data_IF_143242444157
#
_entry.id   IF_143242444157
#
_cell.length_a   1.000
_cell.length_b   1.000
_cell.length_c   1.000
_cell.angle_alpha   90.00
_cell.angle_beta   90.00
_cell.angle_gamma   90.00
#
_symmetry.space_group_name_H-M   'P 1'
#
loop_
_entity.id
_entity.type
_entity.pdbx_description
1 polymer ?
#
# COMPACT_ATOMS: atom_id res chain seq x y z
N UNK A 1 12.74 -5.21 -3.34
CA UNK A 1 12.31 -4.66 -2.48
C UNK A 1 11.01 -3.77 -2.78
N UNK A 2 9.98 -4.43 -1.64
CA UNK A 2 8.90 -3.97 -1.78
C UNK A 2 8.83 -2.38 -0.78
N UNK A 3 7.65 -1.88 -1.35
CA UNK A 3 7.37 -0.04 -0.71
C UNK A 3 5.80 -0.46 -0.30
N UNK A 4 5.44 -0.15 0.37
CA UNK A 4 3.71 -0.01 0.89
C UNK A 4 3.47 1.81 1.38
N UNK A 5 2.75 2.13 0.99
CA UNK A 5 1.76 3.59 1.57
C UNK A 5 0.34 3.41 1.55
N UNK A 6 0.14 4.15 1.99
CA UNK A 6 -1.61 4.66 1.91
C UNK A 6 -1.68 6.25 1.13
N UNK A 7 -2.81 6.07 -0.27
CA UNK A 7 -2.85 7.77 -0.67
C UNK A 7 -4.71 7.67 0.07
N UNK A 8 -5.40 8.80 0.07
CA UNK A 8 -6.37 9.02 0.44
C UNK A 8 -7.58 9.56 -1.20
N UNK A 9 -8.52 9.41 -1.49
CA UNK A 9 -9.58 9.68 -2.27
C UNK A 9 -11.01 9.86 -2.16
N UNK A 10 -11.32 11.83 -2.01
CA UNK A 10 -12.23 11.95 -1.30
C UNK A 10 -13.77 11.83 -2.03
N UNK A 11 -14.59 10.89 -1.70
CA UNK A 11 -15.33 10.67 -2.67
C UNK A 11 -16.95 12.32 -2.54
N UNK A 12 -16.89 12.76 -3.63
CA UNK A 12 -17.44 13.69 -3.42
C UNK A 12 -19.40 13.43 -3.08
N UNK A 13 -19.95 12.06 -3.88
CA UNK A 13 -20.55 11.73 -3.24
C UNK A 13 -21.20 11.53 -2.03
N UNK A 14 -20.31 10.51 -1.41
CA UNK A 14 -20.99 10.28 0.24
C UNK A 14 -20.35 10.80 0.91
N UNK A 15 -19.21 11.77 0.61
CA UNK A 15 -18.80 12.92 1.47
C UNK A 15 -17.43 12.83 2.46
N UNK A 16 -16.96 11.14 1.74
CA UNK A 16 -15.92 10.21 2.94
C UNK A 16 -14.78 10.14 2.17
N UNK A 17 -13.98 9.92 2.89
CA UNK A 17 -12.65 9.80 2.76
C UNK A 17 -12.29 8.36 2.60
N UNK A 18 -11.51 7.57 1.86
CA UNK A 18 -11.31 6.80 1.44
C UNK A 18 -9.73 6.06 1.36
N UNK A 19 -9.02 5.83 1.62
CA UNK A 19 -7.56 5.27 1.97
C UNK A 19 -7.46 4.21 0.99
N UNK A 20 -6.66 3.99 0.02
CA UNK A 20 -6.09 3.02 -0.56
C UNK A 20 -4.68 2.44 -0.28
N UNK A 21 -4.78 1.18 0.25
CA UNK A 21 -3.31 0.71 0.33
C UNK A 21 -2.71 0.12 -0.68
N UNK A 22 -1.72 0.21 -0.90
CA UNK A 22 -1.08 -0.20 -2.76
C UNK A 22 0.02 -0.69 -1.96
N UNK A 23 1.04 -1.75 -2.84
CA UNK A 23 2.64 -2.17 -2.13
C UNK A 23 2.83 -2.02 -3.80
N UNK A 24 4.37 -1.25 -4.15
CA UNK A 24 5.11 -1.08 -5.39
C UNK A 24 6.13 -2.20 -5.49
N UNK A 25 6.52 -2.97 -6.46
CA UNK A 25 7.67 -3.96 -6.80
C UNK A 25 8.68 -2.77 -7.16
N UNK A 26 9.81 -2.60 -6.66
CA UNK A 26 10.83 -1.56 -7.05
C UNK A 26 11.68 -1.54 -7.82
N UNK A 27 11.76 -2.94 -8.29
CA UNK A 27 12.61 -3.21 -9.17
C UNK A 27 11.59 -3.04 -10.16
N UNK A 28 10.65 -3.88 -10.40
CA UNK A 28 9.42 -4.21 -11.81
C UNK A 28 8.84 -2.83 -11.97
N UNK A 29 8.41 -2.07 -11.20
CA UNK A 29 7.44 -0.53 -10.46
C UNK A 29 5.97 -1.34 -10.92
N UNK A 30 5.94 -2.77 -10.74
CA UNK A 30 4.55 -3.16 -10.50
C UNK A 30 3.98 -2.98 -9.14
N UNK A 31 2.29 -2.61 -9.34
CA UNK A 31 1.90 -1.86 -8.40
C UNK A 31 0.60 -2.87 -8.18
N UNK A 32 0.55 -3.54 -6.90
CA UNK A 32 -0.34 -4.03 -6.34
C UNK A 32 -1.31 -3.24 -5.62
N UNK A 33 -2.79 -2.93 -5.69
CA UNK A 33 -3.48 -2.23 -5.48
C UNK A 33 -4.34 -3.04 -4.00
N UNK A 34 -4.19 -3.14 -2.81
CA UNK A 34 -4.32 -4.16 -2.25
C UNK A 34 -6.03 -3.66 -1.45
N UNK A 35 -6.13 -2.79 -1.57
CA UNK A 35 -7.58 -2.39 -1.17
C UNK A 35 -8.15 -1.24 -0.29
N UNK A 36 -8.97 -0.48 -0.07
CA UNK A 36 -9.83 0.67 -0.17
C UNK A 36 -10.64 0.39 1.56
N UNK A 37 -10.18 1.53 2.09
CA UNK A 37 -11.50 1.67 3.30
C UNK A 37 -11.55 2.89 3.98
N UNK A 38 -12.47 2.97 4.47
CA UNK A 38 -12.42 4.49 4.98
C UNK A 38 -11.89 4.47 6.52
N UNK A 39 -11.28 3.11 7.07
CA UNK A 39 -10.94 3.37 8.51
C UNK A 39 -9.43 2.37 8.25
N UNK A 40 -8.76 2.85 8.27
CA UNK A 40 -7.59 2.08 7.77
C UNK A 40 -6.73 2.15 9.35
N UNK A 41 -7.07 0.60 9.86
CA UNK A 41 -6.35 0.33 11.09
C UNK A 41 -5.91 -0.48 11.26
N UNK A 42 -4.89 -0.89 12.39
CA UNK A 42 -3.98 -1.86 12.40
C UNK A 42 -4.80 -3.79 11.97
N UNK A 43 -5.59 -3.68 11.95
CA UNK A 43 -6.43 -5.49 12.11
C UNK A 43 -6.38 -5.49 10.25
N UNK A 44 -7.14 -3.83 10.05
CA UNK A 44 -7.30 -4.59 8.57
C UNK A 44 -6.19 -4.43 7.38
N UNK A 45 -4.97 -3.63 7.90
CA UNK A 45 -3.75 -3.51 7.19
C UNK A 45 -3.50 -4.36 7.56
N UNK A 46 -3.16 -5.04 8.80
CA UNK A 46 -2.31 -6.83 8.77
C UNK A 46 -3.16 -7.86 7.72
N UNK A 47 -4.35 -7.59 7.39
CA UNK A 47 -5.47 -8.60 6.48
C UNK A 47 -4.74 -8.50 5.13
N UNK A 48 -4.89 -7.32 4.98
CA UNK A 48 -4.42 -6.74 3.15
C UNK A 48 -3.12 -7.29 2.90
N UNK A 49 -2.23 -7.62 4.08
CA UNK A 49 -0.72 -7.72 3.71
C UNK A 49 -0.58 -9.27 3.69
N UNK A 50 -1.21 -9.66 4.66
CA UNK A 50 -1.79 -11.53 4.37
C UNK A 50 -2.44 -11.94 3.00
N UNK A 51 -3.01 -11.26 2.66
CA UNK A 51 -3.47 -11.33 1.16
C UNK A 51 -2.58 -11.12 0.07
N UNK A 52 -1.91 -10.15 -0.02
CA UNK A 52 -0.51 -10.18 -0.96
C UNK A 52 0.00 -11.46 -1.12
N UNK A 53 0.68 -12.06 0.35
CA UNK A 53 1.16 -12.87 0.30
C UNK A 53 1.09 -13.89 -0.11
N UNK A 54 -0.77 -14.15 -0.31
CA UNK A 54 -1.40 -15.08 -0.68
C UNK A 54 -1.03 -15.28 -1.89
N UNK A 55 -1.35 -14.28 -2.61
CA UNK A 55 -1.16 -14.14 -4.26
C UNK A 55 -0.24 -13.61 -4.16
N UNK A 56 0.73 -13.57 -3.90
CA UNK A 56 2.73 -13.89 -4.75
C UNK A 56 2.74 -15.22 -4.45
N UNK A 57 2.41 -15.75 -3.53
CA UNK A 57 2.54 -17.29 -3.16
C UNK A 57 4.14 -17.69 -2.98
N UNK A 58 5.13 -18.43 -3.88
CA UNK A 58 6.10 -18.96 -4.01
C UNK A 58 7.04 -17.07 -4.21
N UNK A 59 6.74 -16.32 -5.21
CA UNK A 59 7.35 -15.05 -5.50
C UNK A 59 7.44 -14.22 -4.33
N UNK A 60 7.01 -14.64 -2.95
CA UNK A 60 7.23 -13.84 -2.17
C UNK A 60 8.97 -13.96 -1.32
N UNK A 61 9.52 -15.06 -1.68
CA UNK A 61 10.60 -15.68 -1.63
C UNK A 61 12.03 -14.91 -1.76
N UNK A 62 10.95 -13.60 -3.57
CA UNK A 62 12.29 -13.24 -4.18
C UNK A 62 12.40 -11.86 -3.25
N UNK A 63 11.56 -11.35 -2.40
CA UNK A 63 11.47 -10.29 -1.79
C UNK A 63 12.39 -10.18 -0.48
N UNK A 64 13.32 -9.42 0.09
CA UNK A 64 13.71 -9.33 1.31
C UNK A 64 13.50 -8.60 2.79
N UNK A 65 12.81 -7.62 2.04
CA UNK A 65 12.49 -5.49 2.16
C UNK A 65 11.25 -5.21 1.96
N UNK A 66 10.35 -4.68 2.57
CA UNK A 66 9.11 -4.20 2.63
C UNK A 66 9.62 -2.84 3.45
N UNK A 67 9.83 -1.49 2.70
CA UNK A 67 10.13 -0.29 3.36
C UNK A 67 7.97 0.16 3.97
N UNK A 68 8.45 1.08 4.68
CA UNK A 68 6.83 1.30 5.08
C UNK A 68 7.31 2.30 5.92
N UNK A 69 6.22 3.54 6.44
CA UNK A 69 6.74 4.73 6.80
C UNK A 69 6.03 4.47 8.82
N UNK A 70 6.07 5.18 9.44
CA UNK A 70 5.74 4.85 11.15
C UNK A 70 4.54 5.07 11.36
N UNK A 71 3.14 5.50 10.58
CA UNK A 71 2.07 5.21 11.01
C UNK A 71 1.56 4.24 11.56
N UNK A 72 0.78 4.53 12.51
CA UNK A 72 0.46 3.56 13.21
C UNK A 72 -0.56 2.15 12.97
N UNK A 73 -0.62 2.45 11.90
CA UNK A 73 -2.23 1.15 11.44
C UNK A 73 -0.72 0.03 10.85
N UNK A 74 0.64 0.86 10.91
CA UNK A 74 1.83 -0.57 10.54
C UNK A 74 2.32 -0.86 11.69
N UNK A 75 1.20 -1.77 12.25
CA UNK A 75 1.52 -2.77 13.75
C UNK A 75 2.70 -3.82 13.88
N UNK A 76 3.11 -4.03 14.81
CA UNK A 76 4.26 -4.91 15.09
C UNK A 76 3.52 -6.52 14.63
N UNK A 77 2.31 -6.46 14.78
CA UNK A 77 1.76 -7.79 13.82
C UNK A 77 1.92 -7.36 12.02
N UNK A 78 1.86 -6.74 11.45
CA UNK A 78 1.99 -6.20 10.29
C UNK A 78 3.43 -6.92 9.70
N UNK A 79 4.09 -6.12 10.93
CA UNK A 79 5.81 -6.60 11.08
C UNK A 79 6.26 -8.33 11.31
N UNK A 80 5.36 -8.79 11.72
CA UNK A 80 5.11 -10.01 12.02
C UNK A 80 4.79 -11.14 11.36
N UNK A 81 3.82 -10.95 10.54
CA UNK A 81 3.39 -11.57 9.26
C UNK A 81 4.34 -11.28 8.12
N UNK A 82 5.23 -9.96 7.64
CA UNK A 82 6.32 -10.12 6.58
C UNK A 82 7.13 -11.45 7.22
N UNK A 83 7.62 -11.01 8.31
CA UNK A 83 8.82 -11.66 8.72
C UNK A 83 8.74 -13.00 8.84
N UNK A 84 7.21 -13.71 8.96
CA UNK A 84 7.06 -14.63 8.40
C UNK A 84 6.84 -15.46 7.22
N UNK A 85 6.96 -14.56 6.17
CA UNK A 85 7.49 -14.74 5.01
C UNK A 85 8.45 -14.75 4.36
N UNK A 86 10.00 -14.11 5.49
CA UNK A 86 10.88 -14.16 5.10
C UNK A 86 11.26 -12.62 4.59
N UNK A 87 10.22 -11.20 4.89
CA UNK A 87 10.43 -10.12 4.42
C UNK A 87 10.52 -9.34 5.80
N UNK A 88 11.43 -8.74 5.94
CA UNK A 88 12.30 -7.96 6.54
C UNK A 88 11.06 -6.23 6.18
N UNK A 89 10.30 -5.70 7.71
CA UNK A 89 9.98 -4.71 7.71
C UNK A 89 10.87 -3.41 7.68
N UNK A 90 11.45 -2.11 6.88
CA UNK A 90 12.23 -1.67 7.09
C UNK A 90 11.10 -0.11 7.41
N UNK A 91 11.87 0.68 8.51
CA UNK A 91 10.37 1.77 9.19
C UNK A 91 10.98 3.21 8.32
N UNK A 92 11.24 3.80 7.76
CA UNK A 92 11.87 5.04 7.06
C UNK A 92 12.60 5.64 8.30
N UNK A 93 13.49 5.73 8.60
CA UNK A 93 13.90 6.90 9.57
C UNK A 93 13.64 8.47 9.71
N UNK A 94 13.44 8.77 10.34
CA UNK A 94 13.30 10.31 10.75
C UNK A 94 14.43 10.61 10.77
N UNK A 95 14.31 11.95 10.26
CA UNK A 95 15.32 13.08 10.30
C UNK A 95 16.82 12.52 9.59
N UNK A 96 16.83 11.39 8.75
CA UNK A 96 18.32 11.17 7.71
C UNK A 96 17.62 11.93 6.60
N UNK A 97 18.44 13.49 6.40
CA UNK A 97 17.99 14.08 5.22
C UNK A 97 17.98 13.25 3.73
N UNK A 98 19.17 12.09 4.04
CA UNK A 98 19.45 11.40 2.38
C UNK A 98 18.78 10.18 2.62
N UNK A 99 17.74 9.57 3.44
CA UNK A 99 17.10 8.72 3.72
C UNK A 99 15.66 9.06 3.47
N UNK A 100 15.25 10.27 4.14
CA UNK A 100 14.44 11.50 3.54
C UNK A 100 13.75 11.04 2.29
N UNK A 101 14.87 11.83 1.60
CA UNK A 101 14.93 12.49 0.12
C UNK A 101 14.62 11.19 -0.86
N UNK A 102 15.42 10.03 -0.44
CA UNK A 102 15.05 9.00 -1.41
C UNK A 102 13.37 8.27 -1.06
N UNK A 103 13.09 8.19 0.38
CA UNK A 103 11.69 7.58 0.56
C UNK A 103 10.85 8.72 0.15
N UNK A 104 10.98 10.04 0.19
CA UNK A 104 9.93 11.08 -0.35
C UNK A 104 10.14 10.53 -1.98
N UNK A 105 11.05 10.31 -2.51
CA UNK A 105 11.25 10.28 -3.88
C UNK A 105 10.52 9.26 -4.52
N UNK A 106 10.56 7.93 -3.47
CA UNK A 106 9.88 6.44 -3.89
C UNK A 106 8.53 6.96 -3.46
N UNK A 107 8.35 6.67 -2.22
CA UNK A 107 6.42 7.39 -2.34
C UNK A 107 6.22 8.37 -3.27
N UNK A 108 6.43 9.74 -4.01
CA UNK A 108 6.09 10.41 -5.42
C UNK A 108 5.83 9.79 -6.14
N UNK A 109 6.84 8.61 -6.52
CA UNK A 109 6.87 7.57 -7.66
C UNK A 109 5.73 6.58 -7.28
N UNK A 110 5.73 6.09 -6.14
CA UNK A 110 4.56 4.82 -5.69
C UNK A 110 3.28 5.89 -6.19
N UNK A 111 3.03 6.72 -6.11
CA UNK A 111 1.43 7.52 -5.81
C UNK A 111 1.30 8.02 -7.32
N UNK A 112 2.22 8.48 -7.95
CA UNK A 112 1.95 8.89 -9.89
C UNK A 112 1.86 7.29 -10.19
N UNK A 113 2.58 6.26 -10.04
CA UNK A 113 2.37 5.27 -10.53
C UNK A 113 1.19 4.55 -10.30
N UNK A 114 0.08 4.60 -9.45
CA UNK A 114 -1.13 4.45 -8.93
C UNK A 114 -1.88 5.40 -9.45
N UNK A 115 -1.61 6.81 -9.22
CA UNK A 115 -2.36 7.82 -10.41
C UNK A 115 -2.66 7.01 -11.49
N UNK A 116 -0.87 6.93 -12.28
CA UNK A 116 -1.57 7.00 -14.06
C UNK A 116 -2.12 5.47 -13.80
N UNK A 117 -2.41 4.46 -12.83
CA UNK A 117 -2.74 3.12 -13.69
C UNK A 117 -4.39 3.41 -13.34
N UNK A 118 -4.36 4.44 -12.18
CA UNK A 118 -6.19 4.95 -12.27
C UNK A 118 -6.72 5.02 -13.21
N UNK A 119 -5.47 6.29 -13.82
CA UNK A 119 -6.68 6.49 -14.54
C UNK A 119 -6.25 5.82 -16.09
N UNK A 120 -5.25 5.32 -16.36
CA UNK A 120 -5.38 3.97 -17.56
C UNK A 120 -6.54 3.00 -17.51
N UNK A 121 -6.71 2.49 -16.28
CA UNK A 121 -7.96 1.84 -15.73
C UNK A 121 -9.20 2.09 -16.19
N UNK A 122 -9.10 3.39 -15.97
CA UNK A 122 -10.44 4.66 -16.06
C UNK A 122 -11.11 4.60 -14.90
N UNK A 123 -11.41 5.67 -14.72
CA UNK A 123 -12.93 5.77 -13.56
C UNK A 123 -13.95 4.63 -14.07
N UNK A 124 -14.11 3.47 -14.86
CA UNK A 124 -14.71 3.04 -14.90
C UNK A 124 -14.80 2.32 -13.76
N UNK A 125 -12.97 1.50 -13.40
CA UNK A 125 -12.93 0.57 -12.53
C UNK A 125 -12.88 1.32 -11.16
N UNK A 126 -12.62 2.49 -11.00
CA UNK A 126 -12.26 3.20 -10.11
C UNK A 126 -13.57 3.55 -9.04
N UNK A 127 -14.76 3.66 -9.89
CA UNK A 127 -16.14 3.64 -10.16
C UNK A 127 -16.85 2.96 -9.50
N UNK A 128 -16.73 1.40 -10.00
CA UNK A 128 -16.73 0.15 -10.28
C UNK A 128 -16.92 -0.06 -8.32
N UNK A 129 -15.41 -0.10 -8.02
CA UNK A 129 -15.08 0.13 -6.50
C UNK A 129 -15.39 0.41 -5.77
N UNK A 130 -15.71 1.72 -6.05
CA UNK A 130 -16.45 2.99 -5.34
C UNK A 130 -17.99 2.31 -4.95
N UNK A 131 -18.57 1.97 -5.87
CA UNK A 131 -19.97 1.52 -5.87
C UNK A 131 -19.93 0.34 -5.37
N UNK A 132 -19.56 -0.69 -4.90
CA UNK A 132 -19.67 -1.81 -4.74
C UNK A 132 -19.09 -1.41 -3.35
N UNK A 133 -18.51 -0.46 -2.82
CA UNK A 133 -17.92 0.11 -1.30
C UNK A 133 -19.45 0.72 -0.71
N UNK A 134 -20.40 1.29 -1.31
CA UNK A 134 -20.98 2.18 -1.20
C UNK A 134 -22.37 1.58 -1.00
N UNK A 135 -22.70 0.60 -1.60
CA UNK A 135 -23.61 -0.46 -1.66
C UNK A 135 -23.58 -1.52 0.02
N UNK A 136 -22.55 -1.45 0.74
CA UNK A 136 -22.36 -1.65 1.57
C UNK A 136 -22.32 -0.52 3.15
#
# INVERSE_FOLDING_TARGET
MLAVDFFHVDCAVTLRRLYCLFVIEVGSRYVHILGFTANPDGPWTVQQIRNLLMDLGDRAADFRFLVRDRAGQFTASFDAVLADAGIQAVKIPPRSPRANAYAERFVLTARTEVTDQMLTFGARHLRAILAQYESH
#
